data_IF_346348231781
#
_entry.id   IF_346348231781
#
_cell.length_a   1.000
_cell.length_b   1.000
_cell.length_c   1.000
_cell.angle_alpha   90.00
_cell.angle_beta   90.00
_cell.angle_gamma   90.00
#
_symmetry.space_group_name_H-M   'P 1'
#
loop_
_entity.id
_entity.type
_entity.pdbx_description
1 polymer ?
#
# COMPACT_ATOMS: atom_id res chain seq x y z
N UNK A 1 22.10 -30.76 -8.36
CA UNK A 1 20.81 -30.89 -7.34
C UNK A 1 19.34 -30.39 -8.41
N UNK A 2 18.30 -31.29 -8.45
CA UNK A 2 17.16 -30.40 -8.70
C UNK A 2 16.43 -29.53 -8.71
N UNK A 3 16.51 -28.48 -8.94
CA UNK A 3 16.34 -27.61 -9.28
C UNK A 3 14.84 -27.48 -9.18
N UNK A 4 14.22 -27.68 -7.89
CA UNK A 4 12.52 -27.68 -8.30
C UNK A 4 11.86 -26.23 -8.79
N UNK A 5 11.72 -25.71 -9.83
CA UNK A 5 10.74 -24.95 -10.99
C UNK A 5 9.92 -24.51 -9.49
N UNK A 6 10.09 -23.45 -8.85
CA UNK A 6 9.26 -22.86 -7.86
C UNK A 6 8.45 -22.08 -8.44
N UNK A 7 7.07 -22.45 -8.54
CA UNK A 7 6.09 -21.88 -9.55
C UNK A 7 6.29 -20.24 -9.34
N UNK A 8 6.60 -19.59 -9.88
CA UNK A 8 7.01 -18.16 -10.25
C UNK A 8 5.55 -17.42 -10.33
N UNK A 9 4.79 -18.62 -10.49
CA UNK A 9 3.25 -17.67 -10.44
C UNK A 9 3.15 -16.66 -9.03
N UNK A 10 3.01 -15.29 -9.36
CA UNK A 10 2.89 -14.37 -8.41
C UNK A 10 1.58 -14.60 -7.60
N UNK A 11 0.82 -13.31 -7.17
CA UNK A 11 -0.29 -13.42 -6.35
C UNK A 11 -1.40 -13.62 -7.63
N UNK A 12 -2.25 -14.32 -7.17
CA UNK A 12 -2.57 -14.77 -5.91
C UNK A 12 -2.94 -16.14 -5.36
N UNK A 13 -1.91 -15.78 -4.16
CA UNK A 13 -2.02 -17.39 -3.53
C UNK A 13 -3.02 -17.78 -2.35
N UNK A 14 -3.45 -19.03 -2.80
CA UNK A 14 -4.25 -19.97 -2.18
C UNK A 14 -4.14 -21.34 -1.40
N UNK A 15 -4.54 -21.35 -0.21
CA UNK A 15 -4.65 -22.63 0.06
C UNK A 15 -5.43 -23.41 -0.46
N UNK A 16 -5.93 -24.55 -0.44
CA UNK A 16 -7.08 -25.13 -0.36
C UNK A 16 -7.26 -25.87 1.24
N UNK A 17 -8.50 -26.23 1.05
CA UNK A 17 -9.75 -27.11 1.81
C UNK A 17 -9.01 -28.59 2.14
N UNK A 18 -10.01 -29.27 3.08
CA UNK A 18 -9.95 -30.47 3.57
C UNK A 18 -10.84 -31.03 2.03
N UNK A 19 -11.45 -30.49 1.33
CA UNK A 19 -12.20 -30.92 0.18
C UNK A 19 -11.66 -30.41 -1.40
N UNK A 20 -10.21 -29.48 -1.29
CA UNK A 20 -9.33 -29.37 -2.56
C UNK A 20 -10.12 -28.02 -3.20
N UNK A 21 -11.09 -27.20 -2.02
CA UNK A 21 -11.54 -26.33 -2.55
C UNK A 21 -10.56 -25.00 -2.31
N UNK A 22 -10.64 -23.65 -2.89
CA UNK A 22 -10.04 -22.29 -2.43
C UNK A 22 -10.56 -22.26 -0.89
N UNK A 23 -9.49 -21.77 -0.27
CA UNK A 23 -9.63 -21.42 1.36
C UNK A 23 -9.27 -20.08 1.05
N UNK A 24 -9.85 -18.89 1.14
CA UNK A 24 -9.61 -17.77 0.85
C UNK A 24 -9.19 -16.64 2.31
N UNK A 25 -9.51 -17.60 3.57
CA UNK A 25 -8.94 -16.90 4.94
C UNK A 25 -8.08 -17.77 4.85
N UNK A 26 -7.35 -18.92 4.69
CA UNK A 26 -6.19 -19.49 4.93
C UNK A 26 -4.74 -18.65 4.58
N UNK A 27 -3.91 -18.68 5.26
CA UNK A 27 -2.67 -18.41 5.06
C UNK A 27 -2.02 -19.55 4.48
N UNK A 28 -1.05 -19.29 3.29
CA UNK A 28 -0.42 -19.75 2.26
C UNK A 28 0.40 -20.67 2.72
N UNK A 29 0.59 -22.16 3.29
CA UNK A 29 1.87 -22.80 3.34
C UNK A 29 3.00 -22.32 2.97
N UNK A 30 3.13 -21.61 1.37
CA UNK A 30 4.57 -21.17 0.90
C UNK A 30 4.84 -19.81 1.80
N UNK A 31 3.66 -19.26 2.67
CA UNK A 31 4.06 -18.30 2.97
C UNK A 31 4.31 -18.30 4.54
N UNK A 32 3.96 -19.25 5.22
CA UNK A 32 4.31 -19.72 6.35
C UNK A 32 5.52 -20.57 6.41
N UNK A 33 6.18 -20.71 5.28
CA UNK A 33 7.63 -21.72 5.33
C UNK A 33 8.41 -20.61 5.03
N UNK A 34 7.91 -19.50 4.58
CA UNK A 34 8.57 -18.42 3.73
C UNK A 34 10.29 -18.52 4.40
N UNK A 35 11.66 -18.17 4.15
CA UNK A 35 12.66 -18.04 5.16
C UNK A 35 12.76 -16.93 5.78
N UNK A 36 12.10 -15.80 5.33
CA UNK A 36 12.37 -14.54 6.00
C UNK A 36 11.30 -14.59 7.20
N UNK A 37 10.13 -15.09 7.04
CA UNK A 37 9.03 -14.97 7.66
C UNK A 37 9.27 -15.99 9.06
N UNK A 38 9.57 -17.28 8.54
CA UNK A 38 10.18 -18.07 9.91
C UNK A 38 11.78 -17.40 10.77
N UNK A 39 12.79 -16.77 9.83
CA UNK A 39 13.43 -16.17 10.94
C UNK A 39 13.40 -14.99 11.85
N UNK A 40 12.28 -14.04 11.13
CA UNK A 40 12.01 -13.06 12.07
C UNK A 40 10.76 -13.88 13.11
N UNK A 41 10.42 -15.00 12.55
CA UNK A 41 9.35 -15.68 14.12
C UNK A 41 7.65 -14.68 13.16
N UNK A 42 7.72 -14.07 12.12
CA UNK A 42 6.22 -13.63 11.47
C UNK A 42 5.39 -14.28 12.02
N UNK A 43 4.53 -14.63 12.70
CA UNK A 43 3.09 -14.97 12.80
C UNK A 43 2.02 -14.86 12.15
N UNK A 44 1.43 -15.26 10.86
CA UNK A 44 0.35 -14.34 9.98
C UNK A 44 -0.86 -14.96 10.40
N UNK A 45 -1.87 -14.33 10.67
CA UNK A 45 -3.00 -14.75 11.26
C UNK A 45 -4.66 -14.19 9.95
N UNK A 46 -4.15 -13.44 9.80
CA UNK A 46 -5.00 -12.17 8.88
C UNK A 46 -4.85 -12.44 7.02
N UNK A 47 -6.04 -12.22 6.39
CA UNK A 47 -5.71 -11.84 4.98
C UNK A 47 -6.24 -10.85 4.61
N UNK A 48 -5.84 -9.61 4.85
CA UNK A 48 -6.96 -8.32 4.80
C UNK A 48 -6.63 -8.13 3.33
N UNK A 49 -6.18 -8.90 2.01
CA UNK A 49 -6.50 -8.64 0.63
C UNK A 49 -6.01 -10.29 0.39
N UNK A 50 -6.76 -11.52 0.60
CA UNK A 50 -7.10 -12.49 -0.13
C UNK A 50 -6.45 -13.26 -1.15
N UNK A 51 -5.05 -13.13 -0.83
CA UNK A 51 -4.42 -14.04 -1.80
C UNK A 51 -3.14 -13.26 -2.34
N UNK A 52 -3.25 -11.92 -1.90
CA UNK A 52 -2.11 -10.84 -1.76
C UNK A 52 -1.54 -10.56 -0.64
N UNK A 53 -1.91 -9.78 0.32
CA UNK A 53 -1.59 -9.73 1.46
C UNK A 53 -2.41 -10.18 2.18
N UNK A 54 -1.34 -10.47 3.57
CA UNK A 54 -1.36 -10.91 4.79
C UNK A 54 -0.97 -10.49 6.05
N UNK A 55 -1.02 -10.65 7.34
CA UNK A 55 -0.68 -9.76 8.66
C UNK A 55 -0.81 -10.56 9.81
N UNK A 56 -0.23 -10.31 10.68
CA UNK A 56 0.23 -10.85 11.85
C UNK A 56 -1.64 -10.45 12.93
N UNK A 57 -1.66 -10.91 13.57
CA UNK A 57 -2.80 -10.83 14.97
C UNK A 57 -2.69 -9.09 15.03
N UNK A 58 -4.19 -8.61 15.46
CA UNK A 58 -3.93 -6.97 16.06
C UNK A 58 -3.90 -7.39 17.67
N UNK A 59 -3.89 -8.47 18.26
CA UNK A 59 -3.18 -8.46 19.87
C UNK A 59 -2.18 -8.53 20.13
N UNK A 60 -0.95 -8.55 19.34
CA UNK A 60 0.62 -8.53 19.78
C UNK A 60 1.11 -7.32 18.98
N UNK A 61 1.92 -6.61 19.36
CA UNK A 61 3.03 -6.23 18.84
C UNK A 61 4.31 -6.87 18.89
N UNK A 62 5.64 -6.73 17.87
CA UNK A 62 4.72 -5.37 16.59
C UNK A 62 4.58 -6.35 15.49
N UNK A 63 2.90 -5.59 15.09
CA UNK A 63 2.42 -6.43 13.75
C UNK A 63 2.74 -5.58 12.44
N UNK A 64 2.85 -6.81 12.01
CA UNK A 64 3.31 -6.58 10.79
C UNK A 64 2.01 -6.97 9.50
N UNK A 65 2.41 -6.49 8.13
CA UNK A 65 1.54 -6.76 7.10
C UNK A 65 2.78 -7.45 5.66
N UNK A 66 2.39 -8.23 5.02
CA UNK A 66 3.28 -9.12 4.22
C UNK A 66 2.47 -9.11 3.08
N UNK A 67 2.72 -8.66 1.91
CA UNK A 67 2.60 -7.90 0.63
C UNK A 67 3.36 -9.24 -0.48
N UNK A 68 2.61 -10.00 -0.93
CA UNK A 68 2.84 -10.85 -2.10
C UNK A 68 2.88 -10.38 -3.40
N UNK A 69 4.67 -10.25 -3.89
CA UNK A 69 5.20 -9.11 -5.00
C UNK A 69 5.37 -10.35 -5.94
N UNK A 70 5.04 -9.85 -7.50
CA UNK A 70 5.96 -10.55 -8.76
C UNK A 70 7.14 -9.92 -9.02
N UNK A 71 7.66 -11.16 -9.24
CA UNK A 71 9.47 -10.94 -9.35
C UNK A 71 10.16 -9.71 -10.65
N UNK A 72 8.79 -9.74 -11.60
CA UNK A 72 9.44 -8.69 -12.35
C UNK A 72 7.74 -7.81 -12.91
N UNK A 73 7.72 -6.82 -11.66
CA UNK A 73 6.63 -5.93 -12.48
C UNK A 73 7.24 -4.35 -11.91
N UNK A 74 6.50 -3.66 -12.86
CA UNK A 74 6.82 -2.62 -12.10
C UNK A 74 6.41 -1.78 -10.92
N UNK A 75 5.51 -2.62 -10.16
CA UNK A 75 5.22 -2.50 -8.91
C UNK A 75 6.41 -2.64 -7.69
N UNK A 76 7.03 -3.44 -8.27
CA UNK A 76 8.37 -3.96 -7.38
C UNK A 76 9.65 -3.20 -7.69
N UNK A 77 9.65 -2.63 -9.17
CA UNK A 77 10.59 -1.36 -9.25
C UNK A 77 10.18 -0.10 -9.00
N UNK A 78 8.88 0.27 -8.64
CA UNK A 78 8.69 1.30 -7.59
C UNK A 78 9.11 1.14 -6.12
N UNK A 79 8.42 -0.01 -5.74
CA UNK A 79 9.19 -0.23 -4.53
C UNK A 79 10.74 0.00 -4.20
N UNK A 80 11.24 -0.41 -5.13
CA UNK A 80 13.23 -0.67 -5.40
C UNK A 80 13.38 0.78 -5.21
N UNK A 81 12.68 1.80 -6.20
CA UNK A 81 12.95 2.97 -6.24
C UNK A 81 12.28 4.03 -4.71
N UNK A 82 11.63 3.67 -4.52
CA UNK A 82 10.92 4.40 -3.48
C UNK A 82 11.69 4.21 -1.66
N UNK A 83 11.73 2.76 -1.96
CA UNK A 83 12.21 2.74 0.12
C UNK A 83 13.81 2.94 -0.35
N UNK A 84 15.05 3.51 -1.59
CA UNK A 84 16.02 3.75 -1.73
C UNK A 84 16.35 5.39 -0.78
N UNK A 85 15.16 6.19 -1.02
CA UNK A 85 14.84 7.56 -0.63
C UNK A 85 13.57 7.62 0.22
N UNK A 86 13.67 6.36 1.07
CA UNK A 86 12.72 6.66 2.52
C UNK A 86 12.54 7.39 3.26
N UNK A 87 13.62 8.35 3.07
CA UNK A 87 14.26 9.09 4.33
C UNK A 87 13.90 10.41 4.01
N UNK A 88 13.27 10.70 2.87
CA UNK A 88 13.17 11.80 2.21
C UNK A 88 11.56 12.30 3.05
N UNK A 89 11.42 13.45 3.53
CA UNK A 89 10.46 13.76 4.31
C UNK A 89 9.16 13.98 3.21
N UNK A 90 8.81 14.08 2.06
CA UNK A 90 8.13 14.27 1.32
C UNK A 90 7.80 12.39 0.50
N UNK A 91 8.47 11.75 0.39
CA UNK A 91 8.56 10.43 0.73
C UNK A 91 7.51 9.69 1.74
N UNK A 92 6.08 9.57 0.91
CA UNK A 92 4.97 9.14 1.83
C UNK A 92 4.61 7.80 1.52
N UNK A 93 5.58 6.84 1.06
CA UNK A 93 5.83 5.19 1.10
C UNK A 93 5.94 4.94 2.24
N UNK A 94 5.10 3.90 2.69
CA UNK A 94 5.19 3.32 3.94
C UNK A 94 6.47 2.51 3.78
N UNK A 95 7.49 2.33 4.72
CA UNK A 95 8.84 2.22 5.11
C UNK A 95 8.34 0.44 5.06
N UNK A 96 9.41 -0.31 4.64
CA UNK A 96 9.42 -1.77 4.20
C UNK A 96 10.45 -2.34 3.65
N UNK A 97 10.30 -3.29 3.92
CA UNK A 97 11.41 -4.22 3.21
C UNK A 97 11.06 -5.05 2.39
N UNK A 98 12.19 -5.50 1.20
CA UNK A 98 11.80 -6.57 0.39
C UNK A 98 13.01 -7.54 0.69
N UNK A 99 11.92 -8.74 0.49
CA UNK A 99 12.79 -10.06 0.65
C UNK A 99 13.83 -10.10 -0.23
N UNK A 100 14.97 -10.42 0.22
CA UNK A 100 16.33 -10.92 -0.67
C UNK A 100 16.37 -12.15 -0.84
N UNK A 101 16.03 -13.32 0.06
CA UNK A 101 15.80 -14.87 -0.52
C UNK A 101 14.25 -15.32 -0.32
N UNK A 102 14.28 -16.66 -1.59
CA UNK A 102 12.82 -16.59 -1.76
C UNK A 102 11.85 -16.10 -2.26
N UNK A 103 10.88 -16.10 -2.55
CA UNK A 103 9.75 -15.30 -2.88
C UNK A 103 9.76 -13.69 -3.08
N UNK A 104 9.44 -13.17 -3.64
CA UNK A 104 9.56 -11.37 -3.53
C UNK A 104 8.55 -11.49 -2.28
N UNK A 105 8.91 -10.77 -1.25
CA UNK A 105 7.49 -10.56 -0.32
C UNK A 105 8.01 -8.99 -0.29
N UNK A 106 7.17 -7.96 0.01
CA UNK A 106 7.31 -6.63 0.78
C UNK A 106 6.38 -7.08 2.00
N UNK A 107 7.53 -6.39 3.22
CA UNK A 107 7.07 -6.83 4.94
C UNK A 107 7.34 -5.77 5.24
N UNK A 108 6.04 -5.00 5.69
CA UNK A 108 5.81 -3.56 6.53
C UNK A 108 4.94 -3.85 7.19
N UNK A 109 5.27 -2.30 8.48
CA UNK A 109 4.43 -2.39 9.49
C UNK A 109 3.22 -2.62 9.01
N UNK A 110 1.99 -3.30 9.59
CA UNK A 110 0.36 -3.06 9.96
C UNK A 110 0.02 -1.73 10.33
N UNK A 111 -0.05 -0.65 9.62
CA UNK A 111 -0.67 0.41 9.90
C UNK A 111 -2.99 0.59 9.67
N UNK A 112 -3.48 1.37 10.37
CA UNK A 112 -4.59 1.65 9.79
C UNK A 112 -4.89 2.64 8.92
N UNK A 113 -6.15 2.45 8.23
CA UNK A 113 -6.68 3.62 7.11
C UNK A 113 -7.31 4.92 8.29
N UNK A 114 -7.11 5.82 7.86
CA UNK A 114 -7.36 6.93 8.61
C UNK A 114 -8.66 7.24 8.93
N UNK A 115 -9.92 6.44 8.51
CA UNK A 115 -11.01 6.30 9.84
C UNK A 115 -11.15 5.27 10.35
N UNK A 116 -10.40 4.42 10.40
CA UNK A 116 -9.97 3.58 11.75
C UNK A 116 -9.24 4.11 13.20
N UNK A 117 -8.34 4.87 12.45
CA UNK A 117 -7.93 6.01 14.02
C UNK A 117 -8.75 7.45 14.51
N UNK A 118 -9.71 7.51 13.10
CA UNK A 118 -10.65 8.93 13.57
C UNK A 118 -11.80 8.10 14.69
N UNK A 119 -12.06 6.87 15.01
CA UNK A 119 -12.93 6.49 15.54
C UNK A 119 -12.51 6.61 16.90
N UNK A 120 -12.81 7.55 17.74
CA UNK A 120 -12.86 7.65 19.03
C UNK A 120 -12.09 9.17 18.99
N UNK A 121 -11.43 10.08 18.05
CA UNK A 121 -10.39 11.15 17.91
C UNK A 121 -11.24 12.18 17.38
N UNK A 122 -11.40 13.40 17.88
CA UNK A 122 -11.73 14.60 17.20
C UNK A 122 -10.28 15.25 16.92
N UNK A 123 -9.61 15.43 15.35
CA UNK A 123 -8.90 15.88 15.15
C UNK A 123 -9.31 17.40 15.00
N UNK A 124 -7.88 18.35 15.18
CA UNK A 124 -8.51 19.73 15.42
C UNK A 124 -8.70 19.96 13.47
N UNK A 125 -9.16 21.31 12.93
CA UNK A 125 -8.81 21.69 11.79
C UNK A 125 -6.85 21.69 11.58
N UNK A 126 -6.54 21.90 12.71
CA UNK A 126 -4.80 22.11 11.88
C UNK A 126 -4.06 20.94 11.75
N UNK A 127 -4.69 19.46 12.49
CA UNK A 127 -4.13 18.44 12.02
C UNK A 127 -5.21 17.53 10.75
N UNK A 128 -6.31 17.89 10.85
CA UNK A 128 -6.66 17.62 9.56
C UNK A 128 -6.15 18.43 8.62
N UNK A 129 -5.92 19.37 7.83
CA UNK A 129 -5.15 20.59 7.34
C UNK A 129 -3.69 19.76 7.05
N UNK A 130 -2.68 19.45 8.07
CA UNK A 130 -1.70 18.37 7.86
C UNK A 130 -1.94 17.16 7.16
N UNK A 131 -2.83 16.74 7.62
CA UNK A 131 -2.89 15.77 6.79
C UNK A 131 -3.31 15.62 5.39
N UNK A 132 -4.18 16.73 5.10
CA UNK A 132 -4.44 17.30 3.65
C UNK A 132 -3.11 17.20 2.31
N UNK A 133 -2.33 18.18 3.58
CA UNK A 133 -1.01 18.42 2.89
C UNK A 133 0.16 17.50 2.62
N UNK A 134 0.20 16.19 3.83
CA UNK A 134 0.65 15.38 3.55
C UNK A 134 0.75 14.57 2.08
N UNK A 135 -1.04 13.99 2.38
CA UNK A 135 -1.07 13.31 0.55
C UNK A 135 -0.90 14.20 -0.21
N UNK A 136 -0.96 15.39 -0.39
CA UNK A 136 -0.65 16.22 -1.73
C UNK A 136 1.55 16.31 -1.79
N UNK A 137 1.58 16.02 -0.80
CA UNK A 137 3.41 16.45 -0.83
C UNK A 137 3.57 14.84 -1.10
N UNK A 138 2.82 13.72 -0.81
CA UNK A 138 2.90 12.33 -1.42
C UNK A 138 2.93 12.20 -2.68
N UNK A 139 1.36 12.92 -3.32
CA UNK A 139 1.25 12.71 -5.07
C UNK A 139 2.36 13.26 -5.74
N UNK A 140 2.28 14.75 -5.10
CA UNK A 140 3.72 15.35 -5.28
C UNK A 140 5.04 14.82 -5.80
N UNK A 141 5.63 14.32 -4.92
CA UNK A 141 6.80 13.31 -4.76
C UNK A 141 6.72 12.41 -5.87
N UNK A 142 5.54 11.67 -5.86
CA UNK A 142 5.60 10.46 -6.80
C UNK A 142 5.45 11.02 -8.60
N UNK A 143 4.72 12.26 -8.33
CA UNK A 143 4.68 12.82 -9.56
C UNK A 143 6.05 13.15 -10.07
N UNK A 144 7.07 14.04 -9.25
CA UNK A 144 8.49 14.09 -9.64
C UNK A 144 9.43 13.53 -10.10
N UNK A 145 9.19 11.67 -9.49
CA UNK A 145 9.48 10.83 -9.95
C UNK A 145 8.92 10.08 -11.41
N UNK A 146 8.12 10.82 -11.62
CA UNK A 146 6.93 10.63 -13.56
C UNK A 146 6.14 8.90 -12.63
N UNK A 147 6.23 8.58 -11.41
CA UNK A 147 5.44 7.73 -11.18
C UNK A 147 3.79 8.14 -11.05
N UNK A 148 2.58 7.54 -11.54
CA UNK A 148 1.42 7.94 -11.37
C UNK A 148 1.25 6.64 -10.73
N UNK A 149 0.46 6.43 -9.51
CA UNK A 149 -0.30 5.59 -8.52
C UNK A 149 -1.54 4.95 -9.12
N UNK A 150 -2.17 5.41 -9.68
CA UNK A 150 -3.23 4.96 -10.81
C UNK A 150 -4.65 4.53 -9.92
N UNK A 151 -4.59 4.09 -8.86
CA UNK A 151 -5.37 3.81 -8.21
C UNK A 151 -5.49 4.66 -6.59
N UNK A 152 -5.14 5.81 -6.59
CA UNK A 152 -5.34 6.60 -5.11
C UNK A 152 -7.03 6.40 -4.88
N UNK A 153 -7.07 5.62 -3.65
CA UNK A 153 -8.48 5.65 -3.14
C UNK A 153 -8.05 5.99 -1.63
N UNK A 154 -9.50 6.34 -0.37
CA UNK A 154 -9.46 6.28 0.91
C UNK A 154 -8.75 4.48 1.65
N UNK A 155 -9.04 3.92 1.03
CA UNK A 155 -8.13 2.21 1.25
C UNK A 155 -6.68 2.37 0.94
N UNK A 156 -6.35 2.94 0.03
CA UNK A 156 -4.75 3.50 -0.19
C UNK A 156 -3.75 4.29 0.75
N UNK A 157 -4.91 4.67 2.04
CA UNK A 157 -3.98 5.73 2.98
C UNK A 157 -4.08 5.28 4.19
N UNK A 158 -2.81 5.31 4.32
CA UNK A 158 -2.57 4.94 6.07
C UNK A 158 -2.21 6.20 6.66
N UNK A 159 -2.56 5.76 8.03
CA UNK A 159 -1.76 6.47 9.16
C UNK A 159 -1.59 5.99 10.21
N UNK A 160 -0.27 6.78 10.73
CA UNK A 160 0.57 6.45 12.25
C UNK A 160 0.01 6.75 13.22
N UNK A 161 -0.76 6.15 14.24
CA UNK A 161 -0.61 6.41 15.62
C UNK A 161 0.88 6.53 16.71
N UNK A 162 0.76 7.39 17.74
CA UNK A 162 1.81 7.63 18.68
C UNK A 162 1.92 6.09 19.10
N UNK A 163 1.19 4.75 18.71
CA UNK A 163 1.32 3.45 19.75
C UNK A 163 2.07 2.69 18.20
N UNK A 164 2.36 2.99 17.30
CA UNK A 164 2.88 2.29 16.19
C UNK A 164 4.84 2.64 16.40
N UNK A 165 5.16 3.89 16.52
CA UNK A 165 6.41 4.45 16.58
C UNK A 165 7.39 3.80 17.37
N UNK A 166 7.62 2.89 18.63
CA UNK A 166 8.21 2.24 19.71
C UNK A 166 8.46 0.97 18.67
N UNK A 167 7.73 0.78 17.72
CA UNK A 167 8.40 -0.75 17.13
C UNK A 167 8.89 -0.94 15.37
N UNK A 168 8.55 -0.02 15.33
CA UNK A 168 9.18 -0.04 13.61
C UNK A 168 9.44 1.21 12.82
N UNK A 169 11.22 1.41 13.42
CA UNK A 169 11.83 2.39 12.31
C UNK A 169 11.12 2.91 11.29
N UNK A 170 11.18 4.27 11.53
CA UNK A 170 10.80 5.55 10.41
C UNK A 170 9.43 5.46 10.29
N UNK A 171 8.85 4.68 11.51
CA UNK A 171 7.07 5.24 11.52
C UNK A 171 7.71 6.32 12.74
N UNK A 172 6.49 7.67 12.47
CA UNK A 172 6.41 8.90 13.31
C UNK A 172 4.75 8.92 13.63
N UNK A 173 4.50 9.09 14.26
CA UNK A 173 3.24 9.75 14.72
C UNK A 173 2.79 10.58 14.13
N UNK A 174 1.29 10.57 13.67
CA UNK A 174 0.39 11.72 12.61
C UNK A 174 1.27 11.18 11.41
N UNK A 175 2.09 10.82 10.87
CA UNK A 175 2.32 10.53 9.23
C UNK A 175 1.43 9.84 8.67
N UNK A 176 1.11 10.18 7.49
CA UNK A 176 0.24 9.59 6.15
C UNK A 176 1.20 8.90 5.40
N UNK A 177 0.54 7.69 5.37
CA UNK A 177 1.28 6.76 3.95
C UNK A 177 0.66 6.04 2.96
N UNK A 178 1.26 6.40 1.59
CA UNK A 178 0.46 6.07 0.13
C UNK A 178 0.94 4.30 -0.12
N UNK A 179 -0.14 3.73 0.01
CA UNK A 179 0.58 2.12 -0.33
C UNK A 179 -0.10 1.80 -1.75
N UNK A 180 -0.07 0.44 -1.81
CA UNK A 180 -0.42 -0.63 -2.75
C UNK A 180 -0.21 -0.10 -4.52
N UNK A 181 0.67 -0.17 -4.72
CA UNK A 181 1.37 0.50 -6.07
C UNK A 181 1.26 -0.70 -7.23
N UNK A 182 0.31 -1.79 -7.00
CA UNK A 182 0.03 -2.88 -7.87
C UNK A 182 -0.40 -1.53 -9.15
N UNK A 183 -0.94 -0.96 -9.59
CA UNK A 183 -1.51 0.25 -10.68
C UNK A 183 -0.43 0.85 -10.85
N UNK A 184 0.13 0.82 -9.92
CA UNK A 184 1.31 2.45 -10.68
C UNK A 184 2.24 2.20 -11.46
N UNK A 185 2.77 3.16 -12.63
CA UNK A 185 3.09 3.24 -13.64
C UNK A 185 4.06 4.33 -13.80
N UNK A 186 5.40 3.95 -13.80
CA UNK A 186 6.41 5.29 -14.25
C UNK A 186 6.51 5.42 -15.85
N UNK A 187 6.10 6.43 -15.87
CA UNK A 187 6.25 7.15 -17.43
C UNK A 187 7.45 7.63 -17.77
N UNK A 188 8.06 7.87 -19.14
CA UNK A 188 9.23 8.33 -19.71
C UNK A 188 8.80 9.79 -19.71
N UNK A 189 7.82 10.49 -19.50
CA UNK A 189 7.11 12.02 -19.89
C UNK A 189 6.11 12.23 -18.69
N UNK A 190 6.61 13.69 -17.87
CA UNK A 190 6.05 13.99 -16.72
C UNK A 190 4.79 14.64 -16.69
N UNK A 191 4.12 15.19 -15.40
CA UNK A 191 3.01 15.75 -15.57
C UNK A 191 3.30 17.44 -16.85
N UNK A 192 1.54 17.54 -17.24
CA UNK A 192 1.54 18.33 -18.33
C UNK A 192 2.15 17.92 -19.49
N UNK A 193 2.84 17.39 -19.80
CA UNK A 193 3.54 16.48 -21.43
C UNK A 193 3.26 14.86 -21.37
N UNK A 194 2.46 14.46 -20.56
CA UNK A 194 2.22 12.60 -20.75
C UNK A 194 0.92 13.15 -21.23
N UNK A 195 1.24 11.97 -22.73
CA UNK A 195 -0.07 11.67 -23.14
C UNK A 195 -1.28 10.71 -22.47
N UNK A 196 -2.51 11.27 -23.00
CA UNK A 196 -3.34 10.23 -22.15
C UNK A 196 -3.38 8.91 -22.16
N UNK A 197 -3.36 7.87 -21.83
CA UNK A 197 -3.70 6.41 -21.15
C UNK A 197 -5.19 5.75 -21.54
N UNK A 198 -5.23 4.88 -21.39
CA UNK A 198 -6.58 4.11 -20.99
C UNK A 198 -5.66 3.50 -19.62
N UNK A 199 -7.25 3.78 -18.40
CA UNK A 199 -6.33 3.51 -16.89
C UNK A 199 -6.97 2.18 -17.09
N UNK A 200 -5.53 1.58 -15.91
CA UNK A 200 -6.25 0.11 -15.63
C UNK A 200 -7.33 0.10 -14.65
N UNK A 201 -8.02 -0.94 -14.18
CA UNK A 201 -8.91 -1.22 -13.00
C UNK A 201 -8.40 -0.13 -11.85
N UNK A 202 -9.88 0.79 -11.66
CA UNK A 202 -8.88 1.58 -10.34
C UNK A 202 -10.59 1.32 -9.56
N UNK A 203 -10.29 1.75 -8.76
CA UNK A 203 -11.49 1.43 -7.41
C UNK A 203 -12.40 2.69 -7.54
N UNK A 204 -12.06 4.14 -8.19
CA UNK A 204 -12.13 5.23 -8.15
C UNK A 204 -13.15 5.05 -9.57
N UNK A 205 -14.62 5.20 -10.01
CA UNK A 205 -15.12 4.95 -11.44
C UNK A 205 -14.61 6.84 -11.85
N UNK A 206 -13.93 6.06 -13.51
CA UNK A 206 -13.92 7.40 -14.42
C UNK A 206 -15.25 8.56 -14.59
N UNK A 207 -15.00 9.44 -14.26
CA UNK A 207 -16.04 10.46 -14.93
C UNK A 207 -16.47 10.56 -16.15
N UNK A 208 -18.07 10.76 -16.30
CA UNK A 208 -18.32 11.17 -17.63
C UNK A 208 -18.09 9.81 -18.64
N UNK A 209 -18.00 8.68 -18.57
CA UNK A 209 -17.85 7.29 -18.86
C UNK A 209 -16.52 8.03 -20.13
N UNK A 210 -15.70 8.78 -19.62
CA UNK A 210 -14.28 8.54 -20.25
C UNK A 210 -13.52 7.54 -20.12
N UNK A 211 -12.55 7.20 -20.76
CA UNK A 211 -11.73 5.83 -21.19
C UNK A 211 -10.63 6.30 -21.17
N UNK A 212 -10.18 7.38 -21.29
CA UNK A 212 -8.12 7.54 -21.45
C UNK A 212 -8.79 9.19 -20.62
N UNK A 213 -7.25 8.61 -20.15
CA UNK A 213 -7.09 10.07 -19.04
C UNK A 213 -5.08 10.41 -19.03
N UNK A 214 -5.04 11.75 -18.68
CA UNK A 214 -3.74 12.03 -18.19
C UNK A 214 -3.25 11.23 -16.82
N UNK A 215 -2.61 10.04 -16.71
CA UNK A 215 -2.21 9.33 -15.26
C UNK A 215 -2.27 10.15 -14.63
N UNK A 216 -1.68 11.59 -14.59
CA UNK A 216 -1.38 12.28 -12.98
C UNK A 216 -2.22 12.92 -13.31
N UNK A 217 -2.77 13.71 -13.94
CA UNK A 217 -4.73 14.26 -13.82
C UNK A 217 -5.27 13.44 -13.12
N UNK A 218 -5.09 12.01 -13.60
CA UNK A 218 -6.51 11.20 -13.01
C UNK A 218 -5.97 11.37 -11.32
N UNK A 219 -4.32 10.97 -10.75
CA UNK A 219 -4.34 10.91 -9.63
C UNK A 219 -4.51 11.87 -8.99
N UNK A 220 -4.49 13.14 -9.46
CA UNK A 220 -4.78 14.40 -8.75
C UNK A 220 -6.79 14.54 -8.66
N UNK A 221 -7.00 13.77 -9.61
CA UNK A 221 -8.77 13.90 -9.27
C UNK A 221 -9.16 12.80 -8.76
N UNK A 222 -8.46 11.85 -8.25
CA UNK A 222 -8.56 10.80 -7.01
C UNK A 222 -8.26 11.24 -5.67
N UNK A 223 -6.94 12.14 -5.91
CA UNK A 223 -6.48 12.91 -4.34
C UNK A 223 -7.76 13.45 -4.30
N UNK A 224 -8.55 13.97 -4.68
CA UNK A 224 -9.24 15.05 -4.15
C UNK A 224 -10.71 14.66 -3.11
N UNK A 225 -10.93 12.81 -4.21
CA UNK A 225 -12.34 12.06 -3.34
C UNK A 225 -11.22 12.01 -1.89
N UNK A 226 -10.18 11.84 -2.11
CA UNK A 226 -9.19 11.49 -0.81
C UNK A 226 -9.13 12.61 0.24
N UNK A 227 -9.25 13.76 -0.39
CA UNK A 227 -9.41 15.09 0.69
C UNK A 227 -10.72 15.05 1.05
N UNK A 228 -11.67 15.19 0.01
CA UNK A 228 -12.67 15.03 0.52
C UNK A 228 -13.43 14.59 1.61
N UNK A 229 -13.02 13.08 1.46
CA UNK A 229 -13.27 12.25 2.53
C UNK A 229 -12.72 12.46 4.13
N UNK A 230 -11.33 12.82 3.55
CA UNK A 230 -10.73 13.11 5.00
C UNK A 230 -11.33 14.24 5.81
N UNK A 231 -12.20 15.76 5.06
CA UNK A 231 -12.70 16.74 5.60
C UNK A 231 -13.65 15.97 6.28
N UNK A 232 -15.18 14.93 5.25
CA UNK A 232 -16.34 14.58 5.86
C UNK A 232 -16.50 13.98 7.24
N UNK A 233 -14.76 13.34 6.94
CA UNK A 233 -14.72 12.28 8.49
C UNK A 233 -14.41 13.23 9.70
N UNK A 234 -14.14 14.20 9.01
CA UNK A 234 -13.31 15.47 10.52
C UNK A 234 -14.10 16.32 11.00
N UNK A 235 -15.44 16.51 10.22
CA UNK A 235 -16.51 17.37 10.42
C UNK A 235 -17.56 16.65 10.74
N UNK A 236 -18.34 15.55 10.37
CA UNK A 236 -19.05 14.90 11.23
C UNK A 236 -18.84 14.17 12.56
N UNK A 237 -17.76 14.78 12.61
CA UNK A 237 -17.18 14.09 14.16
C UNK A 237 -17.82 15.07 15.65
N UNK A 238 -18.03 16.38 15.08
CA UNK A 238 -18.52 17.86 15.44
C UNK A 238 -19.66 17.20 15.91
#
# INVERSE_FOLDING_TARGET
>A
MTDISLDDSGPPWYDKDENGRIDVLAIPKRLRTHPEIQRRGIVLAEPPKPGSVYSTSTLHDPQYAVKILRSETEERKIYEMLLVDIRNSHNHTLPAELTETGYPLLIMPRLWNYRTLHRGNEWSLYETLGYLLQVVEGVEYLHRLHIAHLDLCTGNILVSGPEDEPYHEGIVAYKIFIIDFDSAQRFKLGPGVQPAIQLPPSQTRPPNGLKHFDPYSWDVYCTGHVLNHIMLVSVHGL
#
